data_IF_143624274353
#
_entry.id   IF_143624274353
#
_cell.length_a   1.000
_cell.length_b   1.000
_cell.length_c   1.000
_cell.angle_alpha   90.00
_cell.angle_beta   90.00
_cell.angle_gamma   90.00
#
_symmetry.space_group_name_H-M   'P 1'
#
loop_
_entity.id
_entity.type
_entity.pdbx_description
1 polymer ?
#
# COMPACT_ATOMS: atom_id res chain seq x y z
N UNK A 1 19.46 -14.73 12.19
CA UNK A 1 17.95 -14.21 11.89
C UNK A 1 18.08 -14.29 10.18
N UNK A 2 16.90 -14.55 10.00
CA UNK A 2 16.62 -14.56 8.33
C UNK A 2 16.38 -13.40 8.02
N UNK A 3 16.65 -13.84 6.60
CA UNK A 3 17.39 -12.56 5.35
C UNK A 3 15.62 -11.90 5.38
N UNK A 4 15.30 -10.52 5.72
CA UNK A 4 14.37 -10.05 5.57
C UNK A 4 14.42 -8.56 5.36
N UNK A 5 13.15 -8.14 5.13
CA UNK A 5 12.85 -6.58 4.98
C UNK A 5 12.53 -5.90 6.21
N UNK A 6 13.17 -5.92 7.59
CA UNK A 6 13.00 -5.12 8.86
C UNK A 6 13.27 -3.85 8.84
N UNK A 7 14.27 -3.07 7.78
CA UNK A 7 13.78 -2.12 8.24
C UNK A 7 12.99 -1.36 7.21
N UNK A 8 12.64 -1.27 5.86
CA UNK A 8 11.14 -1.39 5.46
C UNK A 8 11.14 1.11 5.11
N UNK A 9 10.55 1.29 6.28
CA UNK A 9 10.22 2.50 6.15
C UNK A 9 11.33 3.25 7.38
N UNK A 10 12.41 2.14 8.04
CA UNK A 10 12.67 2.54 9.46
C UNK A 10 14.15 2.31 8.53
N UNK A 11 15.09 3.07 10.02
CA UNK A 11 16.38 2.76 10.05
C UNK A 11 16.71 2.25 10.93
N UNK A 12 17.63 1.24 11.23
CA UNK A 12 17.65 0.07 12.51
C UNK A 12 18.82 0.11 12.52
N UNK A 13 19.00 0.41 14.05
CA UNK A 13 20.66 0.20 15.13
C UNK A 13 20.55 -1.16 15.73
N UNK A 14 21.96 -1.14 16.05
CA UNK A 14 22.48 -2.72 16.65
C UNK A 14 23.30 -2.70 16.82
N UNK A 15 23.01 -2.45 18.78
CA UNK A 15 24.47 -1.94 19.41
C UNK A 15 24.70 -3.50 20.11
N UNK A 16 26.28 -4.23 19.39
CA UNK A 16 26.96 -5.21 20.55
C UNK A 16 26.97 -4.81 21.50
N UNK A 17 26.50 -5.27 22.48
CA UNK A 17 27.04 -4.64 24.17
C UNK A 17 27.14 -5.76 24.77
N UNK A 18 27.08 -6.77 24.56
CA UNK A 18 27.71 -7.71 25.55
C UNK A 18 28.32 -9.06 24.30
N UNK A 19 29.38 -9.61 24.97
CA UNK A 19 29.93 -10.69 24.58
C UNK A 19 31.21 -11.17 25.06
N UNK A 20 31.29 -12.90 25.18
CA UNK A 20 32.47 -13.30 25.13
C UNK A 20 33.57 -13.49 24.28
N UNK A 21 35.15 -13.31 24.94
CA UNK A 21 36.47 -13.32 23.75
C UNK A 21 35.51 -13.25 22.30
N UNK A 22 35.65 -14.40 21.57
CA UNK A 22 35.38 -14.85 20.74
C UNK A 22 33.66 -14.50 20.62
N UNK A 23 33.16 -13.68 20.34
CA UNK A 23 31.39 -13.43 20.93
C UNK A 23 31.46 -11.96 19.48
N UNK A 24 31.16 -12.43 17.80
CA UNK A 24 30.75 -11.83 16.67
C UNK A 24 29.47 -11.81 16.45
N UNK A 25 29.09 -11.15 15.40
CA UNK A 25 27.70 -10.99 14.40
C UNK A 25 28.44 -10.97 13.05
N UNK A 26 27.99 -11.52 11.98
CA UNK A 26 28.02 -11.82 10.32
C UNK A 26 27.29 -11.43 10.26
N UNK A 27 26.87 -9.90 9.21
CA UNK A 27 25.44 -8.82 9.14
C UNK A 27 25.79 -9.15 7.47
N UNK A 28 24.91 -9.15 6.72
CA UNK A 28 24.71 -9.27 5.52
C UNK A 28 23.59 -8.51 5.05
N UNK A 29 23.98 -7.16 4.24
CA UNK A 29 23.32 -6.80 4.16
C UNK A 29 22.99 -5.90 2.49
N UNK A 30 22.08 -5.44 1.95
CA UNK A 30 21.97 -5.23 -0.02
C UNK A 30 21.96 -3.38 0.45
N UNK A 31 22.45 -3.35 -0.87
CA UNK A 31 22.28 -1.93 -1.01
C UNK A 31 21.12 -1.69 -1.24
N UNK A 32 20.44 0.00 -0.65
CA UNK A 32 19.19 0.50 -0.74
C UNK A 32 18.70 0.42 -2.25
N UNK A 33 19.80 0.68 -3.15
CA UNK A 33 19.07 0.85 -4.43
C UNK A 33 18.87 -0.49 -5.45
N UNK A 34 19.35 -1.55 -4.59
CA UNK A 34 18.75 -2.87 -4.79
C UNK A 34 17.36 -3.45 -4.45
N UNK A 35 16.71 -2.74 -3.67
CA UNK A 35 15.27 -3.13 -3.09
C UNK A 35 14.46 -4.20 -3.93
N UNK A 36 14.14 -3.58 -5.06
CA UNK A 36 13.04 -3.92 -6.00
C UNK A 36 13.57 -5.45 -6.68
N UNK A 37 14.92 -4.93 -6.67
CA UNK A 37 15.82 -6.53 -7.46
C UNK A 37 15.95 -8.06 -6.75
N UNK A 38 15.83 -7.74 -5.18
CA UNK A 38 15.93 -8.65 -3.95
C UNK A 38 14.72 -8.90 -3.82
N UNK A 39 13.42 -8.43 -4.23
CA UNK A 39 11.96 -8.75 -4.25
C UNK A 39 11.73 -9.81 -5.26
N UNK A 40 12.50 -9.38 -6.75
CA UNK A 40 12.39 -10.12 -7.40
C UNK A 40 12.91 -11.47 -7.57
N UNK A 41 14.16 -11.08 -7.29
CA UNK A 41 15.15 -12.34 -7.29
C UNK A 41 14.72 -13.20 -6.23
N UNK A 42 13.77 -13.38 -4.76
CA UNK A 42 13.21 -13.99 -4.19
C UNK A 42 11.72 -14.67 -4.96
N UNK A 43 11.01 -13.75 -5.25
CA UNK A 43 9.59 -13.89 -6.26
C UNK A 43 10.49 -15.41 -7.29
N UNK A 44 11.16 -14.97 -8.34
CA UNK A 44 11.88 -16.04 -9.48
C UNK A 44 12.08 -17.18 -8.66
N UNK A 45 12.98 -17.39 -7.32
CA UNK A 45 13.72 -18.40 -6.86
C UNK A 45 12.25 -19.28 -5.98
N UNK A 46 11.27 -18.70 -5.04
CA UNK A 46 10.79 -19.18 -4.67
C UNK A 46 9.33 -19.89 -5.19
N UNK A 47 8.99 -19.25 -6.36
CA UNK A 47 8.29 -20.06 -7.13
C UNK A 47 6.55 -19.94 -6.68
N UNK A 48 6.48 -19.34 -5.66
CA UNK A 48 5.55 -18.49 -4.85
C UNK A 48 5.08 -17.22 -4.47
N UNK A 49 3.78 -16.89 -4.55
CA UNK A 49 3.80 -15.66 -4.17
C UNK A 49 4.10 -15.23 -2.34
N UNK A 50 4.09 -15.99 -2.30
CA UNK A 50 4.90 -15.77 -0.35
C UNK A 50 6.39 -15.78 -0.57
N UNK A 51 6.54 -14.61 -0.47
CA UNK A 51 8.49 -14.38 0.11
C UNK A 51 8.55 -14.75 1.34
N UNK A 52 8.85 -16.54 1.91
CA UNK A 52 9.03 -16.92 3.12
C UNK A 52 10.55 -16.02 3.68
N UNK A 53 10.43 -15.65 4.88
CA UNK A 53 11.73 -14.72 5.16
C UNK A 53 12.62 -16.41 6.08
N UNK A 54 13.25 -16.61 4.94
CA UNK A 54 14.33 -17.63 4.91
C UNK A 54 15.89 -17.23 5.15
N UNK A 55 16.87 -18.02 5.62
CA UNK A 55 18.22 -17.72 5.65
C UNK A 55 18.69 -17.79 4.37
N UNK A 56 19.46 -17.00 3.85
CA UNK A 56 20.22 -17.49 2.45
C UNK A 56 21.38 -17.71 2.37
N UNK A 57 21.55 -18.76 2.39
CA UNK A 57 23.40 -19.46 1.95
C UNK A 57 24.35 -18.76 1.50
N UNK A 58 25.72 -18.69 1.68
CA UNK A 58 26.58 -18.04 1.61
C UNK A 58 26.51 -17.87 -0.69
N UNK A 59 26.50 -19.29 -0.78
CA UNK A 59 26.45 -19.53 -1.92
C UNK A 59 25.20 -18.54 -2.84
N UNK A 60 23.94 -18.91 -2.31
CA UNK A 60 22.94 -18.04 -2.84
C UNK A 60 22.76 -16.56 -2.98
N UNK A 61 23.60 -15.82 -2.40
CA UNK A 61 24.08 -14.23 -1.80
C UNK A 61 24.89 -14.16 -2.84
N UNK A 62 25.94 -14.89 -2.96
CA UNK A 62 27.31 -14.86 -4.02
C UNK A 62 26.32 -15.09 -5.50
N UNK A 63 25.87 -15.49 -5.70
CA UNK A 63 24.98 -15.63 -7.12
C UNK A 63 23.90 -14.59 -7.26
N UNK A 64 23.58 -13.67 -6.67
CA UNK A 64 22.75 -13.01 -6.61
C UNK A 64 22.66 -11.66 -7.68
N UNK A 65 21.98 -11.25 -8.43
CA UNK A 65 22.23 -10.38 -9.20
C UNK A 65 22.07 -9.22 -8.81
N UNK A 66 22.62 -8.83 -7.16
CA UNK A 66 22.54 -7.69 -6.43
C UNK A 66 23.47 -7.43 -5.42
N UNK A 67 24.00 -6.21 -5.30
CA UNK A 67 25.42 -6.12 -3.98
C UNK A 67 25.17 -6.70 -3.05
N UNK A 68 25.62 -7.36 -1.71
CA UNK A 68 25.60 -8.18 -0.77
C UNK A 68 26.94 -7.30 0.53
N UNK A 69 26.63 -6.64 0.80
CA UNK A 69 27.99 -6.03 2.14
C UNK A 69 27.51 -6.91 2.96
N UNK A 70 28.88 -7.78 3.36
CA UNK A 70 29.49 -8.56 4.55
C UNK A 70 30.14 -7.36 5.61
N UNK A 71 29.94 -7.39 7.03
CA UNK A 71 30.42 -7.17 7.85
C UNK A 71 30.58 -8.27 9.08
N UNK A 72 31.65 -8.09 9.85
CA UNK A 72 31.86 -8.56 11.16
C UNK A 72 31.54 -7.77 12.34
N UNK A 73 30.69 -7.33 13.03
CA UNK A 73 30.20 -6.65 14.37
C UNK A 73 30.87 -7.20 15.01
N UNK A 74 31.77 -6.42 16.01
CA UNK A 74 32.79 -6.86 17.47
C UNK A 74 31.97 -5.84 18.26
N UNK A 75 32.21 -6.46 19.87
CA UNK A 75 31.83 -5.46 21.21
C UNK A 75 32.07 -3.56 21.11
N UNK A 76 30.82 -2.76 21.22
CA UNK A 76 31.10 -1.62 21.26
C UNK A 76 30.65 -1.51 19.66
N UNK A 77 30.53 -2.09 18.77
CA UNK A 77 30.10 -1.61 17.10
C UNK A 77 28.64 -1.58 17.28
N UNK A 78 28.20 -0.55 16.52
CA UNK A 78 27.19 -0.01 16.42
C UNK A 78 26.84 0.04 14.83
N UNK A 79 26.17 -1.12 14.14
CA UNK A 79 25.09 -1.27 13.03
C UNK A 79 24.25 -0.52 12.44
N UNK A 80 24.49 0.17 11.96
CA UNK A 80 23.17 1.16 11.61
C UNK A 80 22.82 0.62 9.61
N UNK A 81 21.21 0.02 9.57
CA UNK A 81 21.06 -0.21 8.65
C UNK A 81 19.98 0.86 7.98
N UNK A 82 20.16 1.17 6.72
CA UNK A 82 19.25 2.27 5.87
C UNK A 82 17.56 1.52 5.55
N UNK A 83 16.85 2.39 5.80
CA UNK A 83 15.85 2.11 5.32
C UNK A 83 15.66 1.40 3.72
N UNK A 84 15.17 0.24 3.75
CA UNK A 84 14.82 -0.43 1.89
C UNK A 84 16.13 -1.26 2.06
N UNK A 85 16.87 -1.56 2.94
CA UNK A 85 18.10 -3.01 2.96
C UNK A 85 16.93 -4.03 3.45
N UNK A 86 17.62 -5.15 2.75
CA UNK A 86 17.18 -6.54 3.24
C UNK A 86 18.76 -6.96 4.13
N UNK A 87 18.25 -7.62 5.07
CA UNK A 87 19.35 -8.21 5.73
C UNK A 87 19.04 -9.35 6.72
N UNK A 88 20.42 -10.09 6.58
CA UNK A 88 20.54 -11.29 7.77
C UNK A 88 21.86 -10.99 8.57
N UNK A 89 21.68 -11.85 9.53
CA UNK A 89 23.05 -11.73 10.62
C UNK A 89 23.16 -13.53 11.49
N UNK A 90 24.25 -13.20 11.37
CA UNK A 90 24.37 -15.22 11.93
C UNK A 90 25.35 -14.52 13.36
N UNK A 91 25.10 -15.20 14.30
CA UNK A 91 25.86 -15.21 15.61
C UNK A 91 26.62 -15.54 15.70
N UNK A 92 28.19 -15.10 16.41
CA UNK A 92 28.87 -16.08 17.02
C UNK A 92 29.26 -16.79 18.13
N UNK A 93 29.55 -17.60 18.92
CA UNK A 93 29.51 -17.21 20.24
C UNK A 93 28.40 -16.60 21.23
N UNK A 94 28.33 -16.40 22.44
CA UNK A 94 27.27 -15.84 23.13
C UNK A 94 27.50 -14.49 23.32
N UNK A 95 26.37 -13.70 22.86
CA UNK A 95 26.36 -12.18 22.84
C UNK A 95 25.18 -11.86 23.19
N UNK A 96 25.17 -10.68 23.56
CA UNK A 96 23.59 -10.00 23.76
C UNK A 96 23.93 -8.03 22.78
N UNK A 97 22.91 -7.76 22.36
CA UNK A 97 22.64 -6.49 21.82
C UNK A 97 21.63 -6.11 22.14
N UNK A 98 21.94 -4.48 21.86
CA UNK A 98 20.64 -3.30 22.39
C UNK A 98 19.94 -3.34 20.62
N UNK A 99 18.78 -3.37 20.21
CA UNK A 99 18.34 -2.91 18.60
C UNK A 99 17.20 -2.27 18.91
N UNK A 100 17.07 -1.08 18.36
CA UNK A 100 15.78 -0.11 17.90
C UNK A 100 16.10 0.52 16.55
N UNK A 101 14.89 0.82 16.07
CA UNK A 101 14.19 1.16 15.03
C UNK A 101 13.65 3.05 15.13
N UNK A 102 14.19 3.62 14.10
CA UNK A 102 13.66 5.30 13.80
C UNK A 102 13.10 5.25 12.39
N UNK A 103 11.62 5.87 12.30
CA UNK A 103 11.69 5.98 11.38
C UNK A 103 11.82 7.53 10.96
N UNK A 104 12.08 7.80 9.39
CA UNK A 104 12.68 9.04 8.67
C UNK A 104 11.91 9.59 7.19
N UNK A 105 11.80 10.76 7.23
CA UNK A 105 10.93 11.76 6.40
C UNK A 105 10.75 10.62 4.65
N UNK A 106 12.17 10.64 4.80
CA UNK A 106 12.93 9.76 3.16
C UNK A 106 11.59 8.33 3.75
N UNK A 107 12.30 7.38 4.61
CA UNK A 107 11.97 6.08 4.48
C UNK A 107 10.18 5.88 4.52
N UNK A 108 9.35 6.95 5.04
CA UNK A 108 8.36 6.91 5.05
C UNK A 108 7.10 7.17 3.59
N UNK A 109 8.33 8.22 2.84
CA UNK A 109 8.00 8.90 2.10
C UNK A 109 7.79 7.58 0.77
N UNK A 110 8.81 6.81 0.62
CA UNK A 110 9.48 5.80 0.08
C UNK A 110 8.56 4.39 0.28
N UNK A 111 8.14 4.36 1.77
CA UNK A 111 6.79 3.38 2.18
C UNK A 111 5.77 3.71 1.98
N UNK A 112 4.81 5.07 1.73
CA UNK A 112 3.54 5.57 1.31
C UNK A 112 3.41 5.41 -0.56
N UNK A 113 4.51 5.62 -1.06
CA UNK A 113 4.48 5.65 -2.68
C UNK A 113 4.36 3.99 -2.83
N UNK A 114 5.51 3.30 -2.27
CA UNK A 114 5.56 1.82 -2.88
C UNK A 114 5.56 0.54 -1.75
N UNK A 115 6.38 0.77 -0.60
CA UNK A 115 6.64 -0.16 -0.34
C UNK A 115 5.36 -0.84 1.03
N UNK A 116 4.41 0.09 0.97
CA UNK A 116 3.17 -0.33 1.26
C UNK A 116 2.33 -0.98 0.52
N UNK A 117 2.25 -0.92 -0.89
CA UNK A 117 1.98 -1.40 -1.89
C UNK A 117 2.48 -2.83 -2.25
N UNK A 118 3.72 -3.22 -1.51
CA UNK A 118 4.78 -4.14 -2.04
C UNK A 118 3.91 -5.21 -1.11
N UNK A 119 4.32 -4.93 0.18
CA UNK A 119 3.90 -5.74 1.50
C UNK A 119 2.73 -5.69 1.34
N UNK A 120 1.52 -4.94 1.14
CA UNK A 120 0.14 -5.67 0.82
C UNK A 120 -0.27 -7.05 -0.12
N UNK A 121 0.66 -6.66 -1.59
CA UNK A 121 0.89 -7.55 -2.40
C UNK A 121 1.45 -9.14 -1.19
N UNK A 122 2.28 -8.79 -0.97
CA UNK A 122 2.69 -10.31 -0.30
C UNK A 122 2.34 -10.60 1.07
N UNK A 123 1.16 -10.33 1.45
CA UNK A 123 0.73 -10.46 2.75
C UNK A 123 1.13 -10.27 3.87
N UNK A 124 2.43 -9.31 3.95
CA UNK A 124 3.32 -9.07 5.07
C UNK A 124 2.82 -7.70 5.99
N UNK A 125 2.20 -7.99 7.30
CA UNK A 125 2.21 -7.03 8.20
C UNK A 125 3.01 -5.31 7.58
N UNK A 126 1.68 -4.27 7.55
CA UNK A 126 2.47 -2.94 7.32
C UNK A 126 3.99 -3.06 8.62
N UNK A 127 4.67 -2.10 8.54
CA UNK A 127 5.16 -0.93 9.66
C UNK A 127 4.28 -0.75 10.28
N UNK A 128 4.40 -0.42 11.51
CA UNK A 128 3.33 -0.29 12.97
C UNK A 128 3.23 1.30 12.15
N UNK A 129 1.79 1.07 11.77
CA UNK A 129 0.68 2.41 11.80
C UNK A 129 1.34 3.97 11.17
N UNK A 130 1.60 3.89 9.68
CA UNK A 130 2.58 4.49 9.28
C UNK A 130 1.69 6.13 8.89
N UNK A 131 0.07 5.86 9.20
CA UNK A 131 -0.70 6.89 9.08
C UNK A 131 -0.70 7.66 10.61
N UNK A 132 -0.44 6.70 11.65
CA UNK A 132 -0.81 7.74 13.04
C UNK A 132 0.40 7.60 13.32
N UNK A 133 1.52 7.34 12.67
CA UNK A 133 2.67 8.16 13.14
C UNK A 133 3.29 9.51 12.25
N UNK A 134 2.48 9.78 10.93
CA UNK A 134 2.52 10.78 10.39
C UNK A 134 1.43 11.69 11.16
N UNK A 135 0.24 11.48 11.65
CA UNK A 135 -0.60 11.80 12.32
C UNK A 135 -0.07 13.00 13.83
N UNK A 136 0.68 11.96 14.70
CA UNK A 136 1.42 12.00 15.75
C UNK A 136 2.33 13.13 15.58
N UNK A 137 3.58 12.71 14.89
CA UNK A 137 4.58 13.36 14.65
C UNK A 137 4.33 14.71 13.90
N UNK A 138 3.61 15.09 12.87
CA UNK A 138 3.17 16.48 12.40
C UNK A 138 2.26 17.24 13.55
N UNK A 139 1.29 16.78 14.44
CA UNK A 139 0.67 17.11 15.58
C UNK A 139 1.95 17.93 16.21
N UNK A 140 2.61 17.42 16.87
CA UNK A 140 3.65 17.10 17.96
C UNK A 140 4.80 18.44 16.87
N UNK A 141 4.98 18.58 15.94
CA UNK A 141 6.06 19.82 14.93
C UNK A 141 4.94 21.24 15.16
N UNK A 142 3.46 21.01 14.79
CA UNK A 142 2.95 22.24 14.55
C UNK A 142 2.55 22.74 16.09
N UNK A 143 2.58 22.03 16.98
CA UNK A 143 2.28 22.54 18.86
C UNK A 143 3.74 23.11 18.51
N UNK A 144 4.65 22.60 18.98
CA UNK A 144 6.48 23.34 19.23
C UNK A 144 6.43 23.99 18.28
N UNK A 145 6.38 24.38 16.77
CA UNK A 145 6.33 25.84 16.13
C UNK A 145 5.05 26.88 16.53
N UNK A 146 4.20 26.37 17.16
CA UNK A 146 3.25 27.77 17.58
C UNK A 146 3.27 28.36 18.56
N UNK A 147 4.13 27.38 20.20
CA UNK A 147 4.36 27.32 21.47
C UNK A 147 6.17 28.63 21.52
N UNK A 148 7.08 27.87 20.45
CA UNK A 148 8.04 28.67 19.97
C UNK A 148 7.65 30.08 19.59
N UNK A 149 6.72 29.89 18.34
CA UNK A 149 6.35 31.63 17.72
C UNK A 149 5.77 32.93 18.93
N UNK A 150 5.38 31.81 20.35
CA UNK A 150 4.30 32.73 20.94
C UNK A 150 5.57 33.07 22.51
N UNK A 151 6.59 32.17 22.73
CA UNK A 151 7.58 32.25 23.70
C UNK A 151 8.81 32.19 23.03
N UNK A 152 9.78 33.19 22.40
CA UNK A 152 10.88 32.52 21.85
C UNK A 152 11.73 32.28 22.43
N UNK A 153 12.35 30.53 22.41
CA UNK A 153 13.35 30.45 23.50
C UNK A 153 15.23 30.53 23.51
N UNK A 154 15.73 30.67 24.18
CA UNK A 154 16.79 30.79 23.99
C UNK A 154 18.13 29.76 22.82
N UNK A 155 17.35 29.01 22.98
CA UNK A 155 17.85 27.87 21.71
C UNK A 155 16.59 28.37 20.53
N UNK A 156 17.39 28.14 19.49
CA UNK A 156 16.37 28.26 18.24
C UNK A 156 16.02 27.09 18.33
N UNK A 157 14.41 27.04 17.77
CA UNK A 157 14.61 25.36 17.35
C UNK A 157 14.39 25.39 15.47
N UNK A 158 15.09 24.28 15.14
CA UNK A 158 15.41 24.53 14.03
C UNK A 158 13.93 24.86 12.95
N UNK A 159 13.96 25.61 11.80
CA UNK A 159 13.60 25.59 10.67
C UNK A 159 12.41 24.73 10.60
N UNK A 160 11.66 24.42 10.81
CA UNK A 160 10.83 22.85 10.67
C UNK A 160 9.76 22.97 9.57
N UNK A 161 9.90 24.30 8.88
CA UNK A 161 9.02 23.90 7.79
C UNK A 161 9.47 23.20 6.38
N UNK A 162 10.66 22.85 5.98
CA UNK A 162 10.30 22.01 4.95
C UNK A 162 10.41 20.63 5.21
N UNK A 163 10.08 20.02 6.45
CA UNK A 163 9.77 19.02 7.26
C UNK A 163 7.82 18.85 7.00
N UNK A 164 7.31 20.19 7.74
CA UNK A 164 5.94 20.03 7.66
C UNK A 164 5.68 19.85 5.91
N UNK A 165 6.27 20.83 4.95
CA UNK A 165 6.15 20.90 3.68
C UNK A 165 5.69 19.17 3.28
N UNK A 166 7.10 18.54 3.57
CA UNK A 166 7.44 17.28 2.91
C UNK A 166 5.87 16.35 3.64
N UNK A 167 5.51 16.41 4.92
CA UNK A 167 4.53 15.73 5.95
C UNK A 167 3.32 16.17 4.89
N UNK A 168 2.97 17.36 4.59
CA UNK A 168 1.80 18.18 4.03
C UNK A 168 1.39 17.10 2.66
N UNK A 169 2.63 17.32 2.22
CA UNK A 169 2.31 15.97 0.52
C UNK A 169 2.22 14.82 0.52
N UNK A 170 2.41 14.45 1.71
CA UNK A 170 2.68 12.90 2.29
C UNK A 170 1.33 12.31 3.00
N UNK A 171 0.66 13.67 3.29
CA UNK A 171 -0.53 13.56 4.30
C UNK A 171 -1.63 13.83 2.91
N UNK A 172 -1.18 14.45 1.89
CA UNK A 172 -2.69 14.60 0.92
C UNK A 172 -2.22 13.13 -0.10
N UNK A 173 -0.88 12.65 -0.57
CA UNK A 173 -1.18 11.19 -0.69
C UNK A 173 -1.52 10.24 -0.47
N UNK A 174 -2.31 10.41 1.07
CA UNK A 174 -2.44 9.55 1.82
C UNK A 174 -4.15 9.98 1.70
N UNK A 175 -4.41 10.88 2.34
CA UNK A 175 -6.10 11.33 2.15
C UNK A 175 -6.90 11.29 1.01
N UNK A 176 -6.03 12.08 -0.46
CA UNK A 176 -6.67 11.69 -1.81
C UNK A 176 -7.20 10.64 -2.10
N UNK A 177 -6.84 9.58 -2.13
CA UNK A 177 -6.79 8.06 -2.37
C UNK A 177 -8.20 7.76 -1.38
N UNK A 178 -8.42 7.98 -0.11
CA UNK A 178 -9.69 7.46 0.42
C UNK A 178 -11.13 8.91 0.45
N UNK A 179 -10.90 9.61 -0.25
CA UNK A 179 -11.83 10.28 -0.33
C UNK A 179 -13.21 9.86 -1.71
N UNK A 180 -14.80 10.08 -0.89
CA UNK A 180 -15.58 10.47 -2.16
C UNK A 180 -17.04 11.89 -1.53
N UNK A 181 -17.08 11.99 -2.77
CA UNK A 181 -18.36 12.85 -2.59
C UNK A 181 -19.06 12.60 -1.58
N UNK A 182 -19.62 11.60 -1.08
CA UNK A 182 -21.56 11.13 -0.28
C UNK A 182 -20.28 10.65 1.32
N UNK A 183 -19.41 11.19 1.25
CA UNK A 183 -18.53 10.47 2.99
C UNK A 183 -19.25 10.73 3.61
N UNK A 184 -19.90 11.66 4.29
CA UNK A 184 -21.05 11.80 5.15
C UNK A 184 -21.37 10.84 5.27
N UNK A 185 -22.51 10.22 4.55
CA UNK A 185 -23.70 9.23 4.21
C UNK A 185 -23.28 7.84 4.33
N UNK A 186 -21.83 7.31 4.42
CA UNK A 186 -21.41 6.26 4.53
C UNK A 186 -21.39 5.62 5.93
N UNK A 187 -21.53 4.57 6.16
CA UNK A 187 -21.54 3.89 7.85
C UNK A 187 -20.53 3.59 8.76
N UNK A 188 -20.30 4.48 9.35
CA UNK A 188 -19.38 4.67 11.16
C UNK A 188 -19.16 2.84 10.58
N UNK A 189 -17.76 2.49 10.70
CA UNK A 189 -17.36 1.45 11.95
C UNK A 189 -16.09 1.93 12.21
N UNK A 190 -16.49 1.19 13.71
CA UNK A 190 -15.47 1.47 15.05
C UNK A 190 -14.55 1.16 14.83
N UNK A 191 -13.29 1.34 14.22
CA UNK A 191 -12.02 -0.29 14.41
C UNK A 191 -11.43 0.40 15.19
N UNK A 192 -10.68 -0.62 16.13
CA UNK A 192 -10.57 -0.58 17.29
C UNK A 192 -8.66 -0.19 16.64
N UNK A 193 -7.94 0.34 17.93
CA UNK A 193 -6.65 0.85 17.72
C UNK A 193 -5.75 -0.50 16.69
N UNK A 194 -5.13 0.22 15.82
CA UNK A 194 -4.17 -0.32 15.11
C UNK A 194 -5.10 -1.76 14.38
N UNK A 195 -6.56 -1.56 13.52
CA UNK A 195 -6.89 -2.37 12.50
C UNK A 195 -6.69 -2.47 11.29
N UNK A 196 -6.07 -3.78 11.07
CA UNK A 196 -5.75 -4.49 9.78
C UNK A 196 -6.51 -5.30 8.57
N UNK A 197 -6.64 -4.79 7.25
CA UNK A 197 -6.90 -5.78 6.28
C UNK A 197 -7.33 -7.29 6.58
N UNK A 198 -7.89 -7.82 6.57
CA UNK A 198 -8.08 -9.35 6.87
C UNK A 198 -7.33 -9.77 5.39
N UNK A 199 -7.58 -9.55 4.26
CA UNK A 199 -7.00 -9.91 3.01
C UNK A 199 -4.95 -9.53 2.96
N UNK A 200 -4.13 -8.78 3.06
CA UNK A 200 -3.63 -8.03 2.89
C UNK A 200 -2.53 -7.60 4.09
N UNK A 201 -3.30 -7.62 5.44
CA UNK A 201 -1.96 -7.43 6.36
C UNK A 201 -2.25 -5.52 6.55
N UNK A 202 -2.63 -4.76 5.73
CA UNK A 202 -2.13 -3.06 5.59
C UNK A 202 -2.96 -2.77 6.66
N UNK A 203 -2.38 -1.75 6.84
CA UNK A 203 -3.35 -0.76 8.40
C UNK A 203 -4.86 -0.20 7.50
N UNK A 204 -5.83 -0.09 8.17
CA UNK A 204 -7.15 0.44 8.12
C UNK A 204 -7.18 1.77 8.10
N UNK A 205 -7.16 2.51 7.70
CA UNK A 205 -7.14 4.19 8.02
C UNK A 205 -8.70 4.52 8.16
N UNK A 206 -9.16 5.15 6.46
CA UNK A 206 -10.15 5.80 6.43
C UNK A 206 -11.45 5.30 6.04
N UNK A 207 -10.90 4.64 4.53
CA UNK A 207 -12.05 4.17 3.69
C UNK A 207 -11.80 2.16 3.47
N UNK A 208 -13.00 1.48 3.88
CA UNK A 208 -12.99 0.38 4.25
C UNK A 208 -14.12 0.00 3.25
N UNK A 209 -14.03 -1.83 2.93
CA UNK A 209 -15.07 -2.38 2.70
C UNK A 209 -15.51 -3.55 3.69
N UNK A 210 -16.56 -3.43 4.32
CA UNK A 210 -16.93 -4.11 6.02
C UNK A 210 -18.02 -5.23 4.94
N UNK A 211 -17.89 -6.51 5.68
CA UNK A 211 -19.00 -7.62 5.30
C UNK A 211 -20.23 -7.67 5.65
N UNK A 212 -21.47 -7.38 5.44
CA UNK A 212 -23.02 -7.46 5.81
C UNK A 212 -23.29 -8.74 6.01
N UNK A 213 -22.83 -9.59 5.72
CA UNK A 213 -23.60 -10.96 4.87
C UNK A 213 -22.98 -11.80 6.03
N UNK A 214 -23.22 -13.42 5.91
CA UNK A 214 -23.49 -14.75 7.00
C UNK A 214 -21.39 -14.90 7.52
N UNK A 215 -20.76 -14.13 6.67
CA UNK A 215 -19.51 -14.09 7.14
C UNK A 215 -18.78 -13.39 8.74
N UNK A 216 -20.38 -12.77 8.94
CA UNK A 216 -20.12 -12.18 10.79
C UNK A 216 -20.48 -13.45 11.41
N UNK A 217 -19.50 -13.55 12.55
CA UNK A 217 -20.05 -14.71 13.54
C UNK A 217 -21.23 -14.25 14.72
N UNK A 218 -22.67 -14.47 14.78
CA UNK A 218 -23.26 -14.21 15.37
C UNK A 218 -23.13 -14.58 17.00
N UNK A 219 -21.71 -15.33 17.37
CA UNK A 219 -21.50 -15.40 18.62
C UNK A 219 -20.70 -14.77 19.55
N UNK A 220 -20.02 -13.51 18.33
CA UNK A 220 -19.71 -12.57 19.69
C UNK A 220 -20.11 -10.94 18.98
N UNK A 221 -20.98 -10.47 20.11
CA UNK A 221 -21.98 -9.53 19.86
C UNK A 221 -20.85 -8.19 19.52
N UNK A 222 -19.58 -8.04 19.80
CA UNK A 222 -18.65 -7.13 19.47
C UNK A 222 -18.26 -7.34 18.21
N UNK A 223 -17.90 -6.17 17.35
CA UNK A 223 -17.64 -6.00 15.57
C UNK A 223 -16.36 -6.64 15.43
N UNK A 224 -15.74 -7.40 16.36
CA UNK A 224 -14.27 -7.98 16.45
C UNK A 224 -14.59 -8.88 15.50
N UNK A 225 -15.45 -9.71 14.66
CA UNK A 225 -15.89 -10.62 13.74
C UNK A 225 -16.30 -10.62 12.44
N UNK A 226 -16.38 -9.16 12.22
CA UNK A 226 -16.89 -8.33 10.63
C UNK A 226 -15.77 -8.58 9.87
N UNK A 227 -15.68 -9.35 8.73
CA UNK A 227 -14.63 -9.07 7.37
C UNK A 227 -14.42 -7.90 7.02
N UNK A 228 -12.98 -7.04 7.34
CA UNK A 228 -12.59 -5.86 6.74
C UNK A 228 -11.96 -5.63 5.89
N UNK A 229 -12.02 -5.09 4.63
CA UNK A 229 -10.97 -5.13 3.83
C UNK A 229 -10.39 -3.55 2.96
N UNK A 230 -9.07 -3.60 3.11
CA UNK A 230 -8.85 -2.27 2.29
C UNK A 230 -9.74 -1.82 1.29
N UNK A 231 -9.56 -0.50 0.96
CA UNK A 231 -10.33 -0.31 -0.61
C UNK A 231 -9.17 -0.73 -1.61
N UNK A 232 -8.20 -0.53 -1.69
CA UNK A 232 -7.25 -1.40 -2.96
C UNK A 232 -7.32 -2.75 -2.69
N UNK A 233 -8.24 -3.64 -1.37
CA UNK A 233 -8.08 -4.09 -2.00
C UNK A 233 -9.61 -4.93 -2.41
N UNK A 234 -10.58 -4.46 -2.14
CA UNK A 234 -11.68 -4.11 -2.55
C UNK A 234 -11.96 -4.11 -3.92
N UNK A 235 -11.40 -3.15 -4.37
CA UNK A 235 -10.91 -2.33 -5.77
C UNK A 235 -9.92 -3.53 -6.90
N UNK A 236 -9.35 -4.85 -6.80
CA UNK A 236 -8.50 -5.61 -7.17
C UNK A 236 -9.42 -6.75 -7.16
N UNK A 237 -10.97 -6.67 -6.46
CA UNK A 237 -12.16 -7.78 -6.57
C UNK A 237 -11.94 -8.63 -5.76
N UNK A 238 -10.73 -8.40 -4.64
CA UNK A 238 -10.63 -9.05 -2.97
C UNK A 238 -12.11 -9.11 -2.34
N UNK A 239 -12.77 -9.71 -2.24
CA UNK A 239 -13.84 -10.02 -1.56
C UNK A 239 -14.46 -11.15 -0.09
N UNK A 240 -15.05 -10.99 0.47
CA UNK A 240 -15.11 -12.33 1.37
C UNK A 240 -16.06 -13.14 0.76
N UNK A 241 -16.48 -14.34 1.16
CA UNK A 241 -16.55 -15.43 0.65
C UNK A 241 -18.15 -15.32 -0.03
N UNK A 242 -19.00 -14.56 1.23
CA UNK A 242 -20.43 -14.16 0.47
C UNK A 242 -20.69 -13.07 -0.22
N UNK A 243 -19.56 -12.93 -0.84
CA UNK A 243 -19.68 -11.69 -2.01
C UNK A 243 -20.14 -10.41 -1.13
N UNK A 244 -20.82 -10.04 -0.14
CA UNK A 244 -22.00 -8.94 0.84
C UNK A 244 -20.75 -8.52 1.63
N UNK A 245 -20.19 -6.65 0.76
CA UNK A 245 -18.95 -6.22 1.13
C UNK A 245 -19.99 -4.76 0.86
N UNK A 246 -19.91 -3.66 1.83
CA UNK A 246 -20.53 -2.50 1.64
C UNK A 246 -19.21 -1.45 2.09
N UNK A 247 -19.33 -0.46 1.75
CA UNK A 247 -18.18 0.49 1.93
C UNK A 247 -18.50 1.16 2.88
N UNK A 248 -17.66 1.67 3.91
CA UNK A 248 -17.64 2.63 5.61
C UNK A 248 -16.71 3.16 5.24
N UNK A 249 -16.53 3.95 6.48
CA UNK A 249 -15.69 5.05 7.27
C UNK A 249 -14.84 4.50 8.72
N UNK A 250 -13.81 5.16 8.96
CA UNK A 250 -13.63 5.41 10.20
C UNK A 250 -13.59 6.14 10.97
N UNK A 251 -14.03 7.50 10.87
CA UNK A 251 -14.44 8.69 10.82
C UNK A 251 -14.81 10.05 10.38
N UNK A 252 -14.50 11.23 10.18
CA UNK A 252 -14.79 12.14 10.07
C UNK A 252 -13.78 12.27 8.42
N UNK A 253 -14.31 13.12 7.23
CA UNK A 253 -13.02 13.84 6.46
C UNK A 253 -12.75 15.02 6.66
N UNK A 254 -13.69 15.90 7.35
CA UNK A 254 -13.94 16.49 7.73
C UNK A 254 -12.75 16.86 8.93
N UNK A 255 -12.46 16.08 9.82
CA UNK A 255 -11.13 15.92 10.76
C UNK A 255 -9.94 16.06 10.00
N UNK A 256 -9.81 15.40 9.07
CA UNK A 256 -8.59 14.79 8.30
C UNK A 256 -8.06 16.01 7.85
N UNK A 257 -8.87 17.15 6.67
CA UNK A 257 -9.08 18.46 6.27
C UNK A 257 -8.81 19.20 6.61
N UNK A 258 -9.36 19.70 8.44
CA UNK A 258 -9.27 20.41 9.13
C UNK A 258 -7.71 20.28 9.78
N UNK A 259 -7.10 18.84 10.59
CA UNK A 259 -5.81 18.79 10.68
C UNK A 259 -5.18 19.42 9.39
N UNK A 260 -5.03 18.77 8.49
CA UNK A 260 -4.77 19.21 7.20
C UNK A 260 -4.37 21.45 7.24
N UNK A 261 -5.55 21.49 7.07
CA UNK A 261 -5.90 23.40 7.13
C UNK A 261 -4.43 23.76 8.51
N UNK A 262 -4.71 23.05 9.34
CA UNK A 262 -3.95 23.44 10.71
C UNK A 262 -2.87 23.34 10.50
N UNK A 263 -2.22 22.40 9.66
CA UNK A 263 -0.66 22.54 8.78
C UNK A 263 -0.21 23.48 8.15
N UNK A 264 -1.27 23.57 7.11
CA UNK A 264 -0.78 25.09 6.16
C UNK A 264 -1.19 25.99 6.73
N UNK A 265 -1.83 26.48 7.80
CA UNK A 265 -1.93 27.80 8.55
C UNK A 265 -0.84 27.87 9.16
N UNK A 266 -0.21 27.04 9.59
CA UNK A 266 1.35 27.24 10.42
C UNK A 266 2.62 27.53 9.43
N UNK A 267 2.33 27.19 8.15
CA UNK A 267 3.15 26.91 6.98
C UNK A 267 3.01 28.53 6.38
N UNK A 268 3.97 29.71 6.67
CA UNK A 268 3.60 31.40 6.21
C UNK A 268 3.58 31.40 5.34
N UNK A 269 4.53 30.12 4.32
CA UNK A 269 4.67 30.00 2.47
C UNK A 269 3.97 28.60 2.37
N UNK A 270 2.79 28.60 1.39
CA UNK A 270 2.82 27.74 0.55
C UNK A 270 4.24 27.15 -0.11
N UNK A 271 4.06 25.34 -0.17
CA UNK A 271 5.23 25.10 -1.10
C UNK A 271 4.42 25.04 -2.42
N UNK A 272 5.39 25.16 -3.57
CA UNK A 272 4.73 25.47 -5.01
C UNK A 272 3.62 24.32 -5.44
N UNK A 273 4.09 23.48 -5.02
CA UNK A 273 3.13 22.13 -5.11
C UNK A 273 2.11 21.34 -4.51
N UNK A 274 1.09 22.40 -3.49
CA UNK A 274 0.16 22.20 -2.62
C UNK A 274 -0.50 22.90 -2.84
N UNK A 275 -1.56 22.12 -3.07
CA UNK A 275 -3.22 22.27 -3.89
C UNK A 275 -4.02 22.91 -2.60
N UNK A 276 -4.31 23.96 -2.93
CA UNK A 276 -5.11 25.02 -1.88
C UNK A 276 -6.59 23.87 -1.55
N UNK A 277 -7.13 23.57 -2.33
CA UNK A 277 -8.36 22.17 -2.72
C UNK A 277 -7.92 21.30 -3.41
N UNK A 278 -7.77 20.61 -2.03
CA UNK A 278 -7.38 18.82 -2.31
C UNK A 278 -7.68 17.94 -3.14
N UNK A 279 -9.62 18.44 -2.44
CA UNK A 279 -10.49 17.58 -3.41
C UNK A 279 -11.21 18.10 -4.11
N UNK A 280 -10.41 17.90 -5.26
CA UNK A 280 -11.00 18.96 -6.67
C UNK A 280 -11.47 18.10 -7.35
N UNK A 281 -12.78 18.36 -8.47
CA UNK A 281 -13.95 17.27 -9.28
C UNK A 281 -12.50 16.69 -10.33
N UNK A 282 -12.74 15.64 -10.14
CA UNK A 282 -11.98 14.68 -11.06
C UNK A 282 -10.82 13.89 -10.51
N UNK A 283 -9.80 13.91 -9.43
CA UNK A 283 -8.92 13.37 -8.96
C UNK A 283 -9.34 11.89 -8.91
N UNK A 284 -8.23 11.49 -8.97
CA UNK A 284 -8.05 9.75 -8.95
C UNK A 284 -8.22 9.39 -7.23
N UNK A 285 -9.60 8.83 -6.90
CA UNK A 285 -9.94 7.91 -5.95
C UNK A 285 -9.88 6.62 -5.75
N UNK A 286 -9.22 6.04 -5.34
CA UNK A 286 -9.53 4.52 -5.31
C UNK A 286 -10.54 4.11 -4.61
N UNK A 287 -11.04 4.78 -3.50
CA UNK A 287 -12.42 5.01 -2.95
C UNK A 287 -13.21 4.95 -3.79
N UNK A 288 -13.90 6.13 -4.41
CA UNK A 288 -14.33 6.44 -5.94
C UNK A 288 -14.69 5.37 -6.26
N UNK A 289 -13.44 4.75 -6.93
CA UNK A 289 -13.48 3.70 -7.94
C UNK A 289 -14.30 2.24 -7.41
N UNK A 290 -13.77 1.87 -6.06
CA UNK A 290 -14.56 1.20 -5.02
C UNK A 290 -16.05 1.00 -5.02
N UNK A 291 -16.37 2.62 -5.01
CA UNK A 291 -17.71 2.80 -4.77
C UNK A 291 -18.71 2.10 -6.02
N UNK A 292 -18.00 2.93 -7.07
CA UNK A 292 -17.90 2.22 -8.49
C UNK A 292 -18.28 1.21 -9.05
N UNK A 293 -17.21 0.39 -8.40
CA UNK A 293 -17.42 -1.17 -8.32
C UNK A 293 -18.67 -2.02 -7.56
N UNK A 294 -19.04 -1.01 -6.57
CA UNK A 294 -19.93 -1.84 -5.56
C UNK A 294 -21.66 -1.32 -5.89
N UNK A 295 -21.56 -0.15 -6.88
CA UNK A 295 -22.58 -0.27 -7.25
C UNK A 295 -23.40 -0.56 -8.23
N UNK A 296 -22.45 -1.37 -9.22
CA UNK A 296 -22.31 -2.45 -10.37
C UNK A 296 -23.76 -3.37 -10.02
N UNK A 297 -24.59 -3.43 -10.49
CA UNK A 297 -25.58 -4.60 -10.37
C UNK A 297 -24.94 -6.05 -11.38
N UNK A 298 -25.12 -6.86 -10.67
CA UNK A 298 -24.37 -7.98 -11.34
C UNK A 298 -25.21 -9.30 -12.51
N UNK A 299 -25.26 -9.16 -13.52
CA UNK A 299 -26.20 -10.33 -14.68
C UNK A 299 -24.82 -11.00 -15.26
N UNK A 300 -24.40 -12.36 -15.14
CA UNK A 300 -23.78 -13.23 -15.86
C UNK A 300 -23.61 -12.84 -17.77
N UNK A 301 -22.25 -12.69 -17.75
CA UNK A 301 -22.04 -12.45 -19.36
C UNK A 301 -20.68 -13.15 -19.91
N UNK A 302 -20.77 -13.71 -21.19
CA UNK A 302 -19.90 -14.83 -21.28
C UNK A 302 -19.02 -13.74 -22.52
N UNK A 303 -17.79 -13.59 -22.00
CA UNK A 303 -17.00 -13.14 -22.80
C UNK A 303 -16.26 -14.53 -23.63
N UNK A 304 -15.84 -14.19 -24.84
CA UNK A 304 -15.16 -14.92 -25.97
C UNK A 304 -14.46 -15.59 -25.01
N UNK A 305 -13.25 -15.50 -24.96
CA UNK A 305 -12.46 -15.48 -24.73
C UNK A 305 -11.88 -17.25 -23.07
N UNK A 306 -13.15 -16.35 -22.07
CA UNK A 306 -13.07 -17.28 -20.67
C UNK A 306 -14.29 -16.63 -19.90
N UNK A 307 -14.97 -17.44 -19.17
CA UNK A 307 -15.86 -17.32 -18.32
C UNK A 307 -15.59 -16.09 -17.38
N UNK A 308 -16.04 -15.35 -17.07
CA UNK A 308 -15.68 -14.32 -15.83
C UNK A 308 -17.55 -13.97 -14.96
N UNK A 309 -17.35 -13.18 -14.04
CA UNK A 309 -18.42 -12.36 -13.87
C UNK A 309 -18.30 -10.60 -14.00
N UNK A 310 -19.66 -10.30 -14.61
CA UNK A 310 -19.87 -9.25 -15.18
C UNK A 310 -19.23 -7.60 -14.25
N UNK A 311 -18.96 -7.84 -12.93
CA UNK A 311 -18.34 -7.40 -11.97
C UNK A 311 -17.10 -7.18 -12.41
N UNK A 312 -16.17 -8.27 -12.88
CA UNK A 312 -14.88 -8.41 -13.28
C UNK A 312 -14.92 -7.15 -14.74
N UNK A 313 -15.65 -7.49 -15.58
CA UNK A 313 -15.97 -6.97 -17.13
C UNK A 313 -15.64 -5.04 -17.08
N UNK A 314 -15.47 -4.25 -17.82
CA UNK A 314 -15.80 -2.96 -18.60
C UNK A 314 -16.31 -3.22 -19.70
N UNK A 315 -17.43 -2.51 -20.01
CA UNK A 315 -17.73 -2.34 -21.25
C UNK A 315 -16.73 -0.92 -22.37
N UNK A 316 -16.56 -1.35 -23.50
CA UNK A 316 -16.16 0.09 -24.11
C UNK A 316 -17.02 0.06 -25.44
N UNK A 317 -18.00 1.01 -25.16
CA UNK A 317 -19.01 1.37 -26.19
C UNK A 317 -18.86 1.51 -28.04
N UNK A 318 -17.64 2.24 -27.89
CA UNK A 318 -16.80 2.33 -29.21
C UNK A 318 -16.23 1.16 -30.00
N UNK A 319 -15.93 0.42 -28.94
CA UNK A 319 -15.08 -0.95 -29.34
C UNK A 319 -15.36 -1.92 -29.09
N UNK A 320 -17.04 -1.64 -29.39
CA UNK A 320 -18.19 -2.72 -29.07
C UNK A 320 -17.83 -4.15 -28.22
N UNK A 321 -16.87 -3.83 -27.29
CA UNK A 321 -15.98 -4.83 -26.80
C UNK A 321 -16.45 -5.02 -24.94
N UNK A 322 -16.52 -5.64 -24.63
CA UNK A 322 -16.48 -6.84 -23.09
C UNK A 322 -14.63 -7.01 -22.66
N UNK A 323 -14.13 -6.11 -21.75
CA UNK A 323 -12.80 -6.90 -21.37
C UNK A 323 -12.96 -6.83 -19.40
N UNK A 324 -12.91 -8.27 -19.07
CA UNK A 324 -12.23 -8.33 -17.97
C UNK A 324 -10.73 -7.66 -17.69
N UNK A 325 -10.58 -7.04 -16.44
CA UNK A 325 -9.54 -6.28 -15.62
C UNK A 325 -8.26 -6.78 -16.14
N UNK A 326 -8.31 -8.09 -15.79
CA UNK A 326 -6.67 -8.71 -15.59
C UNK A 326 -6.46 -8.27 -17.24
N UNK A 327 -7.69 -8.50 -18.60
CA UNK A 327 -7.07 -8.50 -19.84
C UNK A 327 -6.73 -6.24 -20.36
N UNK A 328 -7.93 -6.06 -18.95
CA UNK A 328 -7.72 -4.43 -19.43
C UNK A 328 -6.51 -3.89 -18.82
N UNK A 329 -5.75 -4.73 -17.74
CA UNK A 329 -4.19 -4.62 -16.97
C UNK A 329 -3.24 -5.05 -18.23
N UNK A 330 -3.41 -6.44 -18.47
CA UNK A 330 -2.41 -6.83 -19.57
C UNK A 330 -2.04 -5.88 -20.95
N UNK A 331 -3.21 -5.53 -21.84
CA UNK A 331 -3.54 -5.30 -22.85
C UNK A 331 -3.47 -3.61 -22.99
N UNK A 332 -3.81 -2.69 -22.05
CA UNK A 332 -4.17 -1.37 -22.33
C UNK A 332 -3.54 -0.81 -20.98
N UNK A 333 -2.55 -1.55 -20.31
CA UNK A 333 -2.03 -1.21 -18.96
C UNK A 333 -2.73 0.25 -18.03
N UNK A 334 -4.08 -0.22 -17.64
CA UNK A 334 -4.71 0.29 -17.24
C UNK A 334 -5.46 -0.80 -15.90
N UNK A 335 -5.56 -0.19 -14.95
CA UNK A 335 -5.84 -0.36 -13.52
C UNK A 335 -7.54 -0.71 -13.66
N UNK A 336 -8.32 -1.23 -12.69
CA UNK A 336 -9.48 -1.39 -12.79
C UNK A 336 -9.69 0.00 -12.18
N UNK A 337 -9.40 0.57 -11.23
CA UNK A 337 -9.78 1.87 -10.15
C UNK A 337 -9.55 2.93 -11.59
N UNK A 338 -8.73 2.75 -12.29
CA UNK A 338 -8.63 3.94 -13.67
C UNK A 338 -9.83 3.62 -14.77
N UNK A 339 -9.70 2.80 -14.95
CA UNK A 339 -11.12 2.10 -15.82
C UNK A 339 -12.22 2.31 -14.99
N UNK A 340 -12.69 2.27 -14.14
CA UNK A 340 -13.90 2.16 -13.27
C UNK A 340 -14.32 3.71 -13.02
N UNK A 341 -13.15 4.58 -12.73
CA UNK A 341 -12.98 6.28 -12.63
C UNK A 341 -13.38 6.70 -14.23
N UNK A 342 -12.96 6.90 -15.07
CA UNK A 342 -12.76 7.35 -16.86
C UNK A 342 -14.22 6.86 -17.56
N UNK A 343 -14.67 5.49 -16.87
CA UNK A 343 -16.36 5.17 -17.35
C UNK A 343 -17.28 5.67 -16.31
N UNK A 344 -17.18 6.35 -15.16
CA UNK A 344 -17.67 6.90 -14.33
C UNK A 344 -18.36 8.44 -15.05
N UNK A 345 -16.81 9.14 -14.90
CA UNK A 345 -17.00 10.44 -15.99
C UNK A 345 -17.83 10.89 -16.99
N UNK A 346 -17.74 9.38 -17.86
CA UNK A 346 -18.39 9.89 -19.23
C UNK A 346 -19.20 8.41 -19.69
N UNK A 347 -20.44 8.61 -19.85
CA UNK A 347 -21.88 7.79 -19.87
C UNK A 347 -21.29 7.36 -21.47
N UNK A 348 -21.03 8.53 -22.68
CA UNK A 348 -20.56 8.00 -23.59
C UNK A 348 -19.36 6.95 -24.05
N UNK A 349 -19.19 6.47 -23.18
CA UNK A 349 -17.70 5.92 -23.00
C UNK A 349 -16.37 6.49 -23.83
N UNK A 350 -16.83 7.32 -24.29
CA UNK A 350 -15.40 8.37 -25.09
C UNK A 350 -14.40 8.29 -24.27
N UNK A 351 -14.21 8.75 -23.28
CA UNK A 351 -13.07 9.06 -21.99
C UNK A 351 -12.25 7.84 -21.86
N UNK A 352 -13.67 6.54 -21.49
CA UNK A 352 -12.64 5.50 -21.38
C UNK A 352 -11.87 4.90 -22.42
N UNK A 353 -12.62 4.98 -23.78
CA UNK A 353 -12.07 4.95 -25.40
C UNK A 353 -10.81 5.17 -25.59
N UNK A 354 -11.09 6.92 -25.32
CA UNK A 354 -9.81 7.69 -25.49
C UNK A 354 -8.41 7.16 -25.06
N UNK A 355 -8.77 6.80 -23.37
CA UNK A 355 -8.05 6.60 -21.94
C UNK A 355 -7.39 5.33 -22.61
N UNK A 356 -8.01 3.76 -22.81
CA UNK A 356 -7.38 2.58 -23.20
C UNK A 356 -6.52 2.78 -24.54
N UNK A 357 -6.65 3.76 -25.52
CA UNK A 357 -5.99 3.88 -26.37
C UNK A 357 -4.52 4.43 -26.22
N UNK A 358 -4.78 5.78 -25.52
CA UNK A 358 -3.72 6.45 -25.41
C UNK A 358 -2.38 5.52 -24.32
N UNK A 359 -3.02 4.82 -23.39
CA UNK A 359 -2.36 3.77 -22.85
C UNK A 359 -1.67 2.80 -23.61
N UNK A 360 -2.37 2.23 -24.03
CA UNK A 360 -2.29 1.00 -25.60
C UNK A 360 -0.74 1.61 -25.95
N UNK A 361 -0.68 2.89 -26.39
CA UNK A 361 0.29 3.17 -27.41
C UNK A 361 1.82 3.35 -26.99
N UNK A 362 1.48 4.24 -25.33
CA UNK A 362 2.61 5.38 -24.65
C UNK A 362 3.19 4.36 -23.28
N UNK A 363 2.54 3.43 -22.78
CA UNK A 363 2.55 2.35 -21.87
C UNK A 363 4.68 2.46 -21.52
N UNK A 364 4.51 1.59 -22.15
CA UNK A 364 6.08 1.15 -22.42
C UNK A 364 7.22 2.38 -21.93
N UNK A 365 6.92 3.51 -21.84
CA UNK A 365 8.13 4.34 -21.77
C UNK A 365 7.53 4.84 -20.08
N UNK A 366 6.27 4.98 -20.09
CA UNK A 366 5.86 5.02 -18.35
C UNK A 366 5.95 4.12 -17.64
N UNK A 367 6.16 3.15 -18.14
CA UNK A 367 6.83 1.57 -17.08
C UNK A 367 8.17 1.76 -16.56
N UNK A 368 8.47 1.92 -17.54
CA UNK A 368 10.14 1.96 -17.50
C UNK A 368 10.52 2.91 -16.34
N UNK A 369 9.96 4.15 -16.37
CA UNK A 369 10.27 5.23 -15.58
C UNK A 369 9.56 5.20 -14.43
N UNK A 370 8.33 4.40 -14.09
CA UNK A 370 7.65 3.83 -12.53
C UNK A 370 8.71 3.10 -12.56
N UNK A 371 9.22 1.80 -12.62
CA UNK A 371 9.86 0.98 -12.25
C UNK A 371 11.38 1.82 -11.36
N UNK A 372 11.71 2.86 -12.59
CA UNK A 372 13.15 3.66 -11.87
C UNK A 372 12.59 4.22 -10.65
N UNK A 373 11.56 5.17 -10.35
CA UNK A 373 11.35 5.73 -9.15
C UNK A 373 10.69 4.41 -8.21
N UNK A 374 10.50 3.58 -8.18
CA UNK A 374 10.12 2.40 -7.06
C UNK A 374 11.22 2.43 -6.23
N UNK A 375 12.17 1.77 -7.38
CA UNK A 375 13.41 1.47 -7.36
C UNK A 375 14.54 2.43 -6.48
N UNK A 376 14.37 3.57 -6.96
CA UNK A 376 15.06 4.91 -6.12
C UNK A 376 14.03 5.23 -5.02
N UNK A 377 13.04 4.78 -4.75
CA UNK A 377 12.08 4.64 -3.99
C UNK A 377 11.27 6.49 -3.98
N UNK A 378 11.24 6.89 -5.12
CA UNK A 378 11.16 8.68 -5.16
C UNK A 378 9.77 8.39 -5.66
N UNK A 379 8.90 9.76 -5.63
CA UNK A 379 7.69 9.44 -5.88
C UNK A 379 7.13 9.19 -7.43
N UNK A 380 6.34 8.54 -7.36
CA UNK A 380 5.76 8.41 -8.98
C UNK A 380 4.09 8.45 -8.55
N UNK A 381 3.24 8.84 -9.63
CA UNK A 381 1.60 9.07 -10.38
C UNK A 381 0.98 7.60 -9.24
N UNK A 382 0.19 7.59 -8.71
CA UNK A 382 -1.07 6.64 -8.30
C UNK A 382 -1.19 5.44 -9.19
N UNK A 383 -1.59 6.21 -10.80
CA UNK A 383 -2.32 5.46 -11.49
C UNK A 383 -1.11 4.76 -12.34
N UNK A 384 -0.03 4.78 -12.30
CA UNK A 384 1.25 3.98 -13.08
C UNK A 384 1.37 2.95 -12.10
N UNK A 385 1.72 3.56 -10.19
CA UNK A 385 1.89 2.28 -9.91
C UNK A 385 1.34 1.24 -9.49
N UNK A 386 0.00 1.55 -9.53
CA UNK A 386 -0.89 0.58 -9.08
C UNK A 386 -1.13 -0.26 -10.94
N UNK A 387 -0.79 -0.39 -11.88
CA UNK A 387 -0.83 -0.70 -13.08
C UNK A 387 0.75 -1.23 -12.74
N UNK A 388 1.89 -1.00 -12.10
CA UNK A 388 3.03 -1.69 -12.17
C UNK A 388 2.69 -2.71 -11.47
N UNK A 389 2.10 -2.50 -10.30
CA UNK A 389 1.93 -3.19 -8.76
C UNK A 389 1.20 -4.17 -9.77
N UNK A 390 -0.07 -4.02 -9.89
CA UNK A 390 -0.74 -5.12 -10.32
C UNK A 390 -0.26 -6.19 -11.56
N UNK A 391 0.53 -5.58 -12.06
CA UNK A 391 0.88 -6.35 -13.55
C UNK A 391 2.02 -7.34 -12.65
N UNK A 392 2.84 -6.82 -11.77
CA UNK A 392 4.10 -8.02 -11.36
C UNK A 392 4.14 -8.55 -10.40
N UNK A 393 3.01 -8.13 -9.45
CA UNK A 393 2.71 -8.58 -7.82
C UNK A 393 1.62 -9.27 -7.82
N UNK A 394 1.44 -10.51 -7.56
CA UNK A 394 0.27 -11.18 -7.10
C UNK A 394 0.20 -11.53 -5.87
N UNK A 395 -0.95 -11.42 -5.22
CA UNK A 395 -1.47 -11.32 -3.79
C UNK A 395 -2.13 -12.83 -3.30
N UNK A 396 -2.12 -13.14 -2.13
CA UNK A 396 -2.54 -14.39 -1.36
C UNK A 396 -3.07 -13.71 -0.36
N UNK A 397 -4.03 -14.21 -0.04
CA UNK A 397 -5.08 -13.89 1.24
C UNK A 397 -4.76 -14.19 2.32
N UNK A 398 -4.55 -13.55 3.51
CA UNK A 398 -3.91 -13.57 4.39
C UNK A 398 -5.17 -14.55 5.58
N UNK A 399 -6.28 -13.74 5.57
CA UNK A 399 -7.87 -15.00 5.54
C UNK A 399 -8.09 -15.76 4.55
N UNK A 400 -8.28 -17.10 4.97
CA UNK A 400 -8.92 -17.92 4.02
C UNK A 400 -10.60 -17.92 3.35
N UNK A 401 -10.67 -16.96 4.22
CA UNK A 401 -12.62 -16.70 4.07
C UNK A 401 -12.72 -15.59 3.44
N UNK A 402 -11.28 -14.70 2.70
CA UNK A 402 -11.66 -13.89 1.13
C UNK A 402 -10.91 -14.48 -0.13
N UNK A 403 -11.67 -14.39 -1.29
CA UNK A 403 -11.44 -14.77 -2.44
C UNK A 403 -10.19 -13.44 -3.15
N UNK A 404 -9.17 -14.49 -4.20
CA UNK A 404 -8.21 -13.29 -4.69
C UNK A 404 -9.30 -12.85 -5.73
N UNK A 405 -8.52 -11.85 -5.85
CA UNK A 405 -9.17 -10.84 -6.97
C UNK A 405 -8.87 -10.97 -8.49
N UNK A 406 -8.67 -9.82 -8.96
CA UNK A 406 -8.53 -10.04 -10.85
C UNK A 406 -7.42 -10.39 -11.11
N UNK A 407 -6.29 -9.67 -10.32
CA UNK A 407 -4.88 -9.63 -10.24
C UNK A 407 -3.99 -10.62 -9.96
N UNK A 408 -4.34 -11.36 -8.99
CA UNK A 408 -4.32 -12.37 -8.04
C UNK A 408 -3.84 -14.04 -8.84
N UNK A 409 -2.86 -14.53 -9.16
CA UNK A 409 -2.63 -15.95 -9.71
C UNK A 409 -2.98 -16.67 -8.87
N UNK A 410 -4.87 -17.14 -9.36
CA UNK A 410 -5.68 -18.17 -9.08
C UNK A 410 -4.96 -19.58 -9.56
N UNK A 411 -4.26 -20.39 -8.71
CA UNK A 411 -4.06 -21.67 -8.93
C UNK A 411 -5.62 -22.46 -9.10
N UNK A 412 -5.76 -22.33 -10.37
CA UNK A 412 -6.88 -23.11 -11.44
C UNK A 412 -7.52 -23.82 -10.73
N UNK A 413 -8.39 -24.06 -10.00
CA UNK A 413 -9.98 -24.46 -9.59
C UNK A 413 -10.88 -23.40 -8.99
N UNK A 414 -12.28 -23.12 -8.71
CA UNK A 414 -13.29 -23.09 -8.30
C UNK A 414 -13.77 -20.87 -8.45
N UNK A 415 -13.93 -21.06 -9.15
CA UNK A 415 -15.71 -19.96 -9.63
C UNK A 415 -16.70 -20.90 -10.20
N UNK A 416 -17.32 -21.45 -9.57
CA UNK A 416 -18.49 -21.74 -10.01
C UNK A 416 -19.44 -21.19 -8.47
N UNK A 417 -20.34 -20.82 -8.99
CA UNK A 417 -21.15 -20.31 -7.54
C UNK A 417 -21.08 -18.77 -7.71
N UNK A 418 -21.39 -17.72 -7.85
CA UNK A 418 -22.13 -17.23 -6.92
C UNK A 418 -23.18 -15.64 -7.51
N UNK A 419 -24.24 -16.18 -8.05
CA UNK A 419 -25.56 -15.17 -7.90
C UNK A 419 -26.96 -16.33 -8.01
N UNK A 420 -27.02 -17.46 -7.01
CA UNK A 420 -28.74 -17.77 -7.54
C UNK A 420 -28.43 -17.90 -5.64
N UNK A 421 -29.20 -17.14 -4.63
CA UNK A 421 -29.94 -17.47 -3.83
C UNK A 421 -30.72 -15.89 -3.48
N UNK A 422 -31.94 -16.55 -4.34
CA UNK A 422 -33.27 -16.16 -3.91
C UNK A 422 -33.77 -14.66 -2.91
N UNK A 423 -34.02 -13.20 -4.34
CA UNK A 423 -34.97 -12.88 -3.62
C UNK A 423 -36.25 -13.35 -3.52
N UNK A 424 -36.94 -14.29 -2.21
CA UNK A 424 -38.41 -14.08 -2.38
C UNK A 424 -38.61 -13.77 -1.14
#
# INVERSE_FOLDING_TARGET
>A
TPFQDKSCATVVHDLLCIGGTDASKSWFITAAGSYLDVWDHLRAKDGSNTVRLRNLSSAELQSAPFTVYVHEQKLGDLVVIPSRCFSQKVHCGTSASLSWQRVTMKGLESFVYHDQIIRQRYGLPSVPAAFTFLHLTCSGYVSVHRTTSKRPSAIPFPDASPLLQQWLRLFDEVVRPTYCEDDDNLPLVDLGPSSFCAFCGGELFRSVFCCTGSCIRDDQPNHESAIIVCTSCYIDGRVCRCGNMAPSRTGALSDLLDFRNNVIEVLRDLPENVEEDLLSDGEFSIFRAGIALYSRTCTPRIQSSHRVPELSLINCKSCHANRCYKHILSTYNTHSSGALLTRLSDDSSKMWHSLHQLRRDSYTEGYAWTKEMIRTGSPAPLADRLVYFASNFSATPINRALFAGFYDAIAVSFFVAFRISLKH
#
